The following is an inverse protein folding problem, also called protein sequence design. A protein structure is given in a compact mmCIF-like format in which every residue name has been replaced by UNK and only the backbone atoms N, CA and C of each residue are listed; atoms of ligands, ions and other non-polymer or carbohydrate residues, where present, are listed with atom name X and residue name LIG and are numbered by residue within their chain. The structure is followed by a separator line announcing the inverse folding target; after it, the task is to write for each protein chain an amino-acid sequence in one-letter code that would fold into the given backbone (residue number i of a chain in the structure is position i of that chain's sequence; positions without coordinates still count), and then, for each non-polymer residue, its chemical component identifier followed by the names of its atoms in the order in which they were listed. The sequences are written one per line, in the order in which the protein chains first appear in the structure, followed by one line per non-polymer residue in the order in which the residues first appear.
data_IF_684797325623
#
_entry.id   IF_684797325623
#
_cell.length_a   1.000
_cell.length_b   1.000
_cell.length_c   1.000
_cell.angle_alpha   90.00
_cell.angle_beta   90.00
_cell.angle_gamma   90.00
#
_symmetry.space_group_name_H-M   'P 1'
#
loop_
_entity.id
_entity.type
_entity.pdbx_description
1 polymer ?
#
# COMPACT_ATOMS: atom_id res chain seq x y z
N UNK A 1 -8.81 -1.84 -4.56
CA UNK A 1 -7.92 -2.32 -3.50
C UNK A 1 -7.37 -1.84 -2.13
N UNK A 2 -7.41 -2.08 -1.01
CA UNK A 2 -6.50 -1.74 -0.56
C UNK A 2 -5.36 -2.52 0.24
N UNK A 3 -5.40 -3.16 0.21
CA UNK A 3 -3.80 -3.93 0.20
C UNK A 3 -4.16 -5.51 0.14
N UNK A 4 -3.03 -6.22 0.18
CA UNK A 4 -2.95 -7.34 -0.01
C UNK A 4 -2.08 -8.31 1.00
N UNK A 5 -2.69 -9.56 1.59
CA UNK A 5 -1.80 -9.92 2.41
C UNK A 5 -1.27 -11.32 1.66
N UNK A 6 -0.04 -11.95 1.99
CA UNK A 6 0.35 -13.37 1.15
C UNK A 6 -0.08 -14.53 2.44
N UNK A 7 -0.88 -15.19 2.07
CA UNK A 7 -0.34 -16.64 3.16
C UNK A 7 -0.30 -18.00 1.71
N UNK A 8 0.66 -18.00 2.61
CA UNK A 8 1.10 -19.22 1.47
C UNK A 8 1.27 -19.03 -0.04
N UNK A 9 0.32 -19.92 -0.96
CA UNK A 9 0.26 -19.62 -2.21
C UNK A 9 -0.84 -18.69 -2.49
N UNK A 10 -1.67 -18.18 -1.76
CA UNK A 10 -3.01 -17.34 -1.83
C UNK A 10 -3.05 -16.27 -1.49
N UNK A 11 -3.15 -15.30 -2.02
CA UNK A 11 -3.17 -14.07 -1.50
C UNK A 11 -4.44 -13.79 -0.81
N UNK A 12 -4.53 -12.86 -0.09
CA UNK A 12 -6.24 -12.54 0.43
C UNK A 12 -5.71 -10.29 -0.37
N UNK A 13 -6.84 -10.52 -1.29
CA UNK A 13 -7.59 -9.32 -1.95
C UNK A 13 -7.97 -8.55 -0.86
N UNK A 14 -8.26 -7.26 0.02
CA UNK A 14 -8.76 -6.58 0.64
C UNK A 14 -9.18 -5.80 0.19
N UNK A 15 -10.66 -5.03 0.28
CA UNK A 15 -11.27 -4.05 0.12
C UNK A 15 -12.08 -3.89 0.93
N UNK A 16 -12.22 -2.40 1.10
CA UNK A 16 -13.37 -1.81 2.12
C UNK A 16 -14.99 -2.11 2.04
N UNK A 17 -15.30 -2.84 2.87
CA UNK A 17 -16.55 -2.76 3.33
C UNK A 17 -17.07 -4.23 2.20
N UNK A 18 -16.42 -4.27 2.34
CA UNK A 18 -16.21 -6.25 1.38
C UNK A 18 -15.48 -7.35 1.54
N UNK A 19 -16.05 -8.36 1.30
CA UNK A 19 -15.60 -9.80 2.00
C UNK A 19 -14.17 -10.14 0.81
N UNK A 20 -13.05 -10.28 1.41
CA UNK A 20 -11.78 -10.72 0.96
C UNK A 20 -12.36 -11.76 -0.57
N UNK A 21 -11.23 -11.03 -1.51
CA UNK A 21 -11.00 -12.25 -3.00
C UNK A 21 -9.60 -13.25 -2.04
N UNK A 22 -9.69 -14.39 -2.33
CA UNK A 22 -8.63 -14.75 -2.29
C UNK A 22 -8.13 -15.53 -4.22
N UNK A 23 -6.99 -15.67 -4.46
CA UNK A 23 -6.71 -15.33 -5.28
C UNK A 23 -5.22 -16.60 -5.27
N UNK A 24 -5.22 -17.33 -5.76
CA UNK A 24 -3.45 -18.14 -5.86
C UNK A 24 -2.86 -17.41 -6.60
N UNK A 25 -1.38 -16.93 -6.27
CA UNK A 25 -0.89 -16.40 -7.08
C UNK A 25 0.52 -15.60 -6.12
N UNK A 26 2.24 -14.89 -6.14
CA UNK A 26 3.03 -14.99 -5.76
C UNK A 26 2.92 -13.11 -5.53
N UNK A 27 2.85 -12.77 -4.14
CA UNK A 27 2.82 -10.89 -3.92
C UNK A 27 4.29 -10.69 -4.95
N UNK A 28 5.59 -11.25 -5.07
CA UNK A 28 6.07 -10.60 -6.15
C UNK A 28 5.85 -10.45 -7.45
N UNK A 29 5.05 -10.82 -7.40
CA UNK A 29 4.26 -11.04 -9.28
C UNK A 29 3.25 -9.88 -8.71
N UNK A 30 2.32 -9.67 -8.02
CA UNK A 30 1.05 -8.67 -7.90
C UNK A 30 1.88 -7.66 -7.84
N UNK A 31 3.02 -7.48 -6.79
CA UNK A 31 3.98 -5.96 -7.10
C UNK A 31 4.22 -5.15 -8.05
N UNK A 32 4.89 -5.96 -8.78
CA UNK A 32 5.07 -5.89 -10.19
C UNK A 32 4.22 -4.91 -10.85
N UNK A 33 2.75 -5.67 -11.07
CA UNK A 33 1.69 -5.50 -12.00
C UNK A 33 1.01 -3.95 -10.82
N UNK A 34 0.80 -4.22 -9.30
CA UNK A 34 0.07 -2.92 -9.33
C UNK A 34 1.10 -1.66 -8.79
N UNK A 35 2.73 -2.04 -8.92
CA UNK A 35 3.43 -0.82 -8.68
C UNK A 35 3.33 0.26 -8.81
N UNK A 36 2.74 0.41 -10.07
CA UNK A 36 2.33 1.88 -10.82
C UNK A 36 1.36 2.46 -10.51
N UNK A 37 0.29 1.26 -9.84
CA UNK A 37 -1.05 2.08 -9.46
C UNK A 37 -0.72 2.47 -7.51
N UNK A 38 0.08 2.86 -7.50
CA UNK A 38 0.17 3.06 -6.16
C UNK A 38 0.85 1.62 -4.57
N UNK A 39 0.29 1.03 -5.01
CA UNK A 39 0.88 0.00 -4.20
C UNK A 39 2.65 -0.29 -3.91
N UNK A 40 2.72 -0.56 -2.14
CA UNK A 40 3.59 -0.42 -2.09
C UNK A 40 4.12 -1.66 -0.95
N UNK A 41 5.36 -2.34 -0.70
CA UNK A 41 5.24 -3.50 0.25
C UNK A 41 5.97 -2.92 1.28
N UNK A 42 5.30 -3.16 2.77
CA UNK A 42 5.91 -2.73 3.92
C UNK A 42 6.47 -4.23 4.73
N UNK A 43 5.45 -5.39 4.39
CA UNK A 43 6.39 -6.89 4.41
C UNK A 43 6.62 -7.56 3.47
N UNK A 44 7.00 -8.68 4.00
CA UNK A 44 7.60 -9.79 2.70
C UNK A 44 5.82 -9.94 2.62
N UNK A 45 4.96 -10.64 3.61
CA UNK A 45 3.87 -10.59 3.08
C UNK A 45 3.05 -9.32 2.73
N UNK A 46 3.01 -7.85 2.98
CA UNK A 46 1.93 -7.37 2.81
C UNK A 46 2.17 -6.55 1.73
N UNK A 47 1.13 -5.88 0.77
CA UNK A 47 1.09 -4.65 -0.13
C UNK A 47 0.22 -3.89 0.17
N UNK A 48 0.72 -2.46 0.08
CA UNK A 48 -0.49 -1.57 0.49
C UNK A 48 -0.71 -0.53 -0.47
N UNK A 49 -1.77 -0.26 -0.35
CA UNK A 49 -2.46 0.75 -1.31
C UNK A 49 -1.95 2.14 -0.67
N UNK A 50 -1.10 3.47 -1.38
CA UNK A 50 -0.46 4.05 -0.44
C UNK A 50 -1.93 4.67 -0.65
N UNK A 51 -3.07 5.44 -1.14
CA UNK A 51 -3.64 6.10 -0.98
C UNK A 51 -4.96 5.49 0.90
N UNK A 52 -4.26 4.47 0.76
CA UNK A 52 -5.58 3.92 1.96
C UNK A 52 -4.34 4.07 3.38
N UNK A 53 -2.84 4.40 3.04
CA UNK A 53 -2.38 4.46 4.68
C UNK A 53 -2.57 6.27 4.64
N UNK A 54 -3.17 6.16 6.20
CA UNK A 54 -3.26 7.23 6.75
C UNK A 54 -2.33 8.09 7.36
N UNK A 55 -1.45 7.58 7.82
CA UNK A 55 -0.02 8.23 8.23
C UNK A 55 0.90 6.56 8.53
N UNK A 56 2.54 7.43 8.76
CA UNK A 56 3.53 6.53 8.95
C UNK A 56 4.24 6.97 10.10
N UNK A 57 4.35 6.33 11.54
CA UNK A 57 4.91 6.97 12.54
C UNK A 57 5.79 6.29 13.56
N UNK A 58 6.70 6.39 14.09
CA UNK A 58 7.54 5.26 14.49
C UNK A 58 7.81 4.47 13.06
N UNK A 59 7.74 3.12 13.51
CA UNK A 59 7.73 1.97 12.34
C UNK A 59 6.73 1.78 11.95
N UNK A 60 5.81 2.17 11.86
CA UNK A 60 4.13 1.42 11.67
C UNK A 60 3.20 2.46 10.92
N UNK A 61 2.92 1.40 9.50
CA UNK A 61 1.59 2.36 9.15
C UNK A 61 0.85 2.08 9.47
N UNK A 62 -0.79 3.37 9.73
CA UNK A 62 -1.75 3.13 10.13
C UNK A 62 -2.58 3.34 9.01
N UNK A 63 -3.67 2.70 8.80
CA UNK A 63 -4.28 2.43 7.34
C UNK A 63 -5.97 2.87 8.25
N UNK A 64 -6.32 3.46 7.02
CA UNK A 64 -7.72 4.05 7.06
C UNK A 64 -8.69 3.09 7.90
N UNK A 65 -8.69 1.97 7.93
CA UNK A 65 -9.80 1.01 8.50
C UNK A 65 -9.17 0.89 9.90
N UNK A 66 -8.17 1.11 10.61
CA UNK A 66 -7.97 1.52 11.85
C UNK A 66 -6.67 0.31 12.31
N UNK A 67 -6.35 -0.17 11.19
CA UNK A 67 -5.06 -1.10 11.16
C UNK A 67 -3.99 -0.58 11.28
N UNK A 68 -2.89 -1.48 11.90
CA UNK A 68 -1.90 -1.00 12.16
C UNK A 68 -0.86 -1.91 11.72
N UNK A 69 0.25 -1.81 11.20
CA UNK A 69 1.16 -2.71 10.15
C UNK A 69 2.82 -1.94 10.31
N UNK A 70 3.08 -3.10 11.15
CA UNK A 70 4.67 -2.63 11.53
C UNK A 70 5.61 -2.44 10.00
N UNK A 71 6.39 -1.99 9.33
CA UNK A 71 6.97 -1.58 8.20
C UNK A 71 8.89 -2.39 8.55
N UNK A 72 8.99 -3.65 7.73
CA UNK A 72 9.98 -3.83 7.79
C UNK A 72 11.13 -2.95 7.33
N UNK A 73 12.34 -3.01 7.80
CA UNK A 73 13.44 -1.86 7.49
C UNK A 73 13.86 -2.39 6.26
N UNK A 74 13.95 -2.88 5.55
CA UNK A 74 14.35 -3.32 4.29
C UNK A 74 13.08 -2.65 3.10
N UNK A 75 11.82 -2.50 3.55
CA UNK A 75 11.08 -2.09 2.56
C UNK A 75 10.72 -0.17 3.15
N UNK A 76 11.24 0.38 4.39
CA UNK A 76 11.27 1.35 4.86
C UNK A 76 11.52 2.64 3.42
N UNK A 77 12.72 2.50 2.93
CA UNK A 77 13.10 3.46 1.91
C UNK A 77 12.45 3.69 1.05
N UNK A 78 11.76 2.58 0.43
CA UNK A 78 10.31 2.85 -1.13
C UNK A 78 9.14 3.12 0.05
N UNK A 79 8.94 3.01 0.87
CA UNK A 79 7.85 3.01 0.96
C UNK A 79 7.66 5.00 1.25
N UNK A 80 8.74 5.25 1.83
CA UNK A 80 8.97 6.75 1.83
C UNK A 80 8.58 7.50 0.75
N UNK A 81 9.96 6.98 -0.40
CA UNK A 81 9.73 7.25 -1.60
C UNK A 81 8.42 7.77 -2.02
N UNK A 82 8.00 6.12 -2.10
CA UNK A 82 6.01 6.58 -2.61
C UNK A 82 5.24 7.21 -2.07
N UNK A 83 5.52 7.43 -0.55
CA UNK A 83 4.48 8.89 0.01
C UNK A 83 4.47 9.68 -0.26
N UNK A 84 6.15 10.06 -0.38
CA UNK A 84 6.45 11.25 -0.82
C UNK A 84 5.72 11.57 -2.53
N UNK A 85 6.04 10.88 -3.35
CA UNK A 85 5.93 10.99 -4.32
C UNK A 85 4.31 11.16 -4.63
N UNK A 86 3.46 10.59 -3.97
CA UNK A 86 2.04 10.67 -4.05
C UNK A 86 1.48 11.77 -3.37
N UNK A 87 2.42 12.39 -2.02
CA UNK A 87 2.03 13.59 -1.52
C UNK A 87 2.25 14.89 -2.57
N UNK A 88 3.36 14.57 -3.36
CA UNK A 88 3.61 15.98 -4.41
C UNK A 88 3.00 15.29 -5.74
N UNK A 89 2.12 14.52 -6.10
CA UNK A 89 1.52 14.30 -7.41
C UNK A 89 0.09 15.42 -6.79
N UNK A 90 -0.39 14.81 -5.48
CA UNK A 90 -1.87 15.88 -4.94
C UNK A 90 -1.25 16.85 -4.56
N UNK A 91 -0.47 17.30 -4.21
CA UNK A 91 -0.10 18.38 -4.43
C UNK A 91 0.31 19.72 -5.82
N UNK A 92 0.55 19.03 -6.90
CA UNK A 92 0.46 18.87 -8.19
C UNK A 92 -1.10 19.28 -8.63
N UNK A 93 -1.67 18.29 -8.57
CA UNK A 93 -2.99 18.12 -9.01
C UNK A 93 -3.73 19.16 -8.44
N UNK A 94 -3.84 19.76 -7.02
CA UNK A 94 -4.11 20.75 -6.25
C UNK A 94 -3.51 22.25 -7.20
N UNK A 95 -2.25 22.31 -7.18
CA UNK A 95 -2.13 23.36 -7.90
C UNK A 95 -2.50 23.76 -9.50
N UNK A 96 -2.26 22.31 -10.17
CA UNK A 96 -3.30 23.04 -11.55
C UNK A 96 -4.50 23.03 -11.61
N UNK A 97 -5.49 22.47 -10.28
CA UNK A 97 -7.05 23.19 -10.17
C UNK A 97 -7.03 24.19 -10.02
N UNK A 98 -6.33 24.87 -8.80
CA UNK A 98 -6.16 26.48 -8.84
C UNK A 98 -5.68 27.16 -9.61
N UNK A 99 -4.72 26.71 -10.63
CA UNK A 99 -4.25 27.50 -11.65
C UNK A 99 -5.28 27.76 -12.69
#
# INVERSE_FOLDING_TARGET
IDYLQANGHYIDIIMDNEEPIVVRNHINELQHTLEKYGFVRVQVSYLVNVKFIERFEGKNVYLRNGIKKFVSPRFEKQLLEKLRSYMESDGDDLNGDTG
#
